data_IF_606910473806
#
_entry.id   IF_606910473806
#
_cell.length_a   1.000
_cell.length_b   1.000
_cell.length_c   1.000
_cell.angle_alpha   90.00
_cell.angle_beta   90.00
_cell.angle_gamma   90.00
#
_symmetry.space_group_name_H-M   'P 1'
#
loop_
_entity.id
_entity.type
_entity.pdbx_description
1 polymer ?
#
# COMPACT_ATOMS: atom_id res chain seq x y z
N UNK A 1 36.04 10.59 13.49
CA UNK A 1 35.82 11.67 13.46
C UNK A 1 36.36 12.55 12.46
N UNK A 2 35.24 12.11 11.47
CA UNK A 2 35.95 12.42 10.17
C UNK A 2 36.34 13.85 9.39
N UNK A 3 36.81 14.68 9.47
CA UNK A 3 36.49 15.97 8.91
C UNK A 3 36.10 16.35 7.93
N UNK A 4 35.51 16.58 7.71
CA UNK A 4 34.39 17.14 6.23
C UNK A 4 35.49 17.86 5.25
N UNK A 5 35.97 17.38 4.63
CA UNK A 5 36.79 18.31 3.30
C UNK A 5 36.11 18.94 2.79
N UNK A 6 35.84 20.34 3.16
CA UNK A 6 35.32 21.37 2.88
C UNK A 6 36.09 22.26 1.54
N UNK A 7 36.70 21.25 0.55
CA UNK A 7 36.80 22.21 -0.33
C UNK A 7 36.59 23.51 -0.84
N UNK A 8 37.51 24.53 -0.95
CA UNK A 8 37.36 25.46 -1.45
C UNK A 8 36.80 25.94 -2.48
N UNK A 9 35.42 26.10 -2.75
CA UNK A 9 34.80 26.01 -3.96
C UNK A 9 35.82 27.50 -4.86
N UNK A 10 35.96 26.94 -5.73
CA UNK A 10 36.42 27.79 -6.71
C UNK A 10 36.02 29.05 -6.88
N UNK A 11 37.11 30.29 -6.93
CA UNK A 11 36.20 31.50 -6.37
C UNK A 11 35.04 32.10 -7.28
N UNK A 12 35.11 32.00 -8.43
CA UNK A 12 33.60 32.14 -9.29
C UNK A 12 32.66 31.50 -8.87
N UNK A 13 32.30 30.20 -8.45
CA UNK A 13 31.48 29.80 -7.96
C UNK A 13 30.89 30.03 -6.61
N UNK A 14 31.92 30.43 -5.39
CA UNK A 14 31.66 30.84 -4.28
C UNK A 14 30.96 33.06 -4.86
N UNK A 15 31.92 33.42 -5.57
CA UNK A 15 30.95 34.23 -5.88
C UNK A 15 30.05 34.50 -6.45
N UNK A 16 29.48 33.54 -7.48
CA UNK A 16 27.95 33.41 -7.60
C UNK A 16 27.05 33.11 -6.63
N UNK A 17 27.41 32.56 -6.00
CA UNK A 17 26.11 31.80 -4.89
C UNK A 17 25.95 33.30 -3.98
N UNK A 18 27.45 33.62 -3.71
CA UNK A 18 27.09 35.17 -2.09
C UNK A 18 26.33 36.06 -3.76
N UNK A 19 26.50 36.22 -4.84
CA UNK A 19 25.47 37.07 -5.45
C UNK A 19 24.12 36.34 -5.30
N UNK A 20 23.39 35.38 -5.48
CA UNK A 20 22.66 34.85 -4.88
C UNK A 20 21.62 34.81 -3.69
N UNK A 21 22.31 34.90 -2.92
CA UNK A 21 22.31 34.93 -1.63
C UNK A 21 22.11 36.26 -1.35
N UNK A 22 22.70 37.40 -2.04
CA UNK A 22 22.46 38.92 -1.91
C UNK A 22 21.05 39.47 -2.20
N UNK A 23 20.65 39.03 -3.79
CA UNK A 23 19.55 38.67 -4.00
C UNK A 23 18.57 37.98 -3.36
N UNK A 24 18.50 37.32 -3.05
CA UNK A 24 17.56 36.51 -2.20
C UNK A 24 17.45 37.32 -0.54
N UNK A 25 18.56 37.55 0.19
CA UNK A 25 18.43 38.57 1.09
C UNK A 25 17.57 40.08 0.78
N UNK A 26 17.65 40.67 -0.29
CA UNK A 26 16.96 41.79 -0.73
C UNK A 26 15.78 41.07 -0.97
N UNK A 27 15.48 40.05 -1.64
CA UNK A 27 13.96 39.49 -1.51
C UNK A 27 13.02 39.62 -0.72
N UNK A 28 13.85 38.80 0.64
CA UNK A 28 13.33 38.25 1.51
C UNK A 28 13.44 39.38 2.66
N UNK A 29 12.66 40.04 3.48
CA UNK A 29 13.13 41.31 4.22
C UNK A 29 13.22 40.62 5.73
N UNK A 30 13.80 40.98 6.46
CA UNK A 30 14.82 40.17 7.55
C UNK A 30 13.37 39.91 8.52
N UNK A 31 12.83 38.83 8.73
CA UNK A 31 11.44 38.68 9.18
C UNK A 31 11.59 39.22 11.15
N UNK A 32 10.97 40.18 11.06
CA UNK A 32 10.96 41.16 12.70
C UNK A 32 11.16 40.21 13.87
N UNK A 33 12.02 39.46 14.22
CA UNK A 33 12.42 39.06 15.50
C UNK A 33 11.48 39.22 16.63
N UNK A 34 10.34 39.95 16.35
CA UNK A 34 9.66 40.40 17.84
C UNK A 34 9.30 39.44 18.93
N UNK A 35 8.90 39.30 19.83
CA UNK A 35 8.70 38.32 20.81
C UNK A 35 8.06 36.96 20.69
N UNK A 36 6.86 37.71 20.21
CA UNK A 36 5.73 36.73 19.45
C UNK A 36 5.85 35.95 18.05
N UNK A 37 7.04 35.91 17.26
CA UNK A 37 7.29 35.43 15.90
C UNK A 37 7.43 33.82 16.45
N UNK A 38 8.27 33.38 17.17
CA UNK A 38 8.11 32.49 17.72
C UNK A 38 6.37 31.32 18.12
N UNK A 39 5.93 31.88 18.83
CA UNK A 39 4.93 31.61 19.04
C UNK A 39 4.10 31.35 17.82
N UNK A 40 3.83 32.33 17.24
CA UNK A 40 2.76 32.05 16.36
C UNK A 40 3.10 31.69 14.99
N UNK A 41 4.66 31.55 14.18
CA UNK A 41 5.08 30.59 13.55
C UNK A 41 4.48 29.05 14.07
N UNK A 42 5.19 28.61 15.64
CA UNK A 42 4.74 27.32 16.01
C UNK A 42 3.33 27.11 15.70
N UNK A 43 2.36 27.79 15.81
CA UNK A 43 1.26 27.81 15.35
C UNK A 43 0.22 27.48 14.05
N UNK A 44 0.93 28.31 13.40
CA UNK A 44 0.77 28.23 12.06
C UNK A 44 1.67 26.31 11.49
N UNK A 45 2.48 26.02 12.16
CA UNK A 45 3.10 25.08 11.56
C UNK A 45 1.84 24.45 12.23
N UNK A 46 1.93 24.00 13.24
CA UNK A 46 1.19 22.58 13.73
C UNK A 46 -0.77 22.69 13.12
N UNK A 47 -1.21 24.41 12.60
CA UNK A 47 -2.39 23.92 12.36
C UNK A 47 -2.51 23.47 10.73
N UNK A 48 -1.59 23.87 10.33
CA UNK A 48 -1.03 22.97 8.61
C UNK A 48 -1.06 20.76 9.14
N UNK A 49 -0.27 20.60 10.24
CA UNK A 49 0.13 19.55 10.40
C UNK A 49 -1.40 18.47 10.59
N UNK A 50 -1.91 19.57 11.62
CA UNK A 50 -3.58 18.88 12.13
C UNK A 50 -4.04 18.70 10.64
N UNK A 51 -4.36 19.65 10.37
CA UNK A 51 -5.46 19.59 9.00
C UNK A 51 -4.96 18.43 8.07
N UNK A 52 -3.68 18.53 7.79
CA UNK A 52 -3.13 17.47 7.00
C UNK A 52 -3.68 16.10 7.19
N UNK A 53 -3.11 15.94 8.48
CA UNK A 53 -3.22 14.40 9.30
C UNK A 53 -4.75 14.36 9.45
N UNK A 54 -5.39 14.97 9.96
CA UNK A 54 -6.67 14.88 9.80
C UNK A 54 -7.76 14.06 8.67
N UNK A 55 -7.28 15.18 7.51
CA UNK A 55 -7.76 14.58 6.16
C UNK A 55 -7.48 13.21 5.81
N UNK A 56 -6.09 12.93 5.62
CA UNK A 56 -5.37 11.55 5.89
C UNK A 56 -6.25 10.55 6.35
N UNK A 57 -6.14 10.59 7.28
CA UNK A 57 -6.96 9.79 8.53
C UNK A 57 -8.30 9.61 8.47
N UNK A 58 -8.91 10.31 7.87
CA UNK A 58 -10.61 10.34 7.63
C UNK A 58 -10.88 9.85 6.12
N UNK A 59 -9.70 10.08 5.00
CA UNK A 59 -9.64 9.37 3.95
C UNK A 59 -9.36 7.84 4.06
N UNK A 60 -8.27 7.53 4.55
CA UNK A 60 -8.11 6.41 5.18
C UNK A 60 -9.06 5.49 5.73
N UNK A 61 -9.77 5.70 6.76
CA UNK A 61 -10.79 5.60 7.87
C UNK A 61 -12.07 5.09 6.65
N UNK A 62 -12.81 6.00 5.25
CA UNK A 62 -13.13 5.60 4.49
C UNK A 62 -12.70 4.44 3.59
N UNK A 63 -11.78 4.64 3.40
CA UNK A 63 -11.25 3.56 2.51
C UNK A 63 -11.71 2.13 2.91
N UNK A 64 -10.86 1.79 4.35
CA UNK A 64 -10.86 1.14 5.37
C UNK A 64 -12.14 0.55 5.35
N UNK A 65 -13.72 1.49 5.81
CA UNK A 65 -14.92 0.71 5.97
C UNK A 65 -15.47 0.74 4.56
N UNK A 66 -14.75 1.19 3.31
CA UNK A 66 -15.31 0.49 1.67
C UNK A 66 -14.73 -0.54 1.57
N UNK A 67 -13.66 -0.86 1.81
CA UNK A 67 -13.02 -2.19 1.80
C UNK A 67 -13.33 -3.42 2.68
N UNK A 68 -14.35 -3.24 4.07
CA UNK A 68 -14.75 -4.28 4.96
C UNK A 68 -16.14 -4.36 4.01
N UNK A 69 -16.89 -3.27 3.96
CA UNK A 69 -17.81 -3.69 3.15
C UNK A 69 -18.22 -4.41 1.76
N UNK A 70 -16.88 -4.04 1.03
CA UNK A 70 -16.96 -4.23 -0.45
C UNK A 70 -16.85 -6.31 -0.02
N UNK A 71 -15.69 -6.78 1.05
CA UNK A 71 -15.43 -8.05 1.71
C UNK A 71 -17.13 -8.71 2.10
N UNK A 72 -17.66 -7.83 2.78
CA UNK A 72 -18.85 -8.37 3.13
C UNK A 72 -20.06 -8.79 2.24
N UNK A 73 -20.07 -7.81 0.87
CA UNK A 73 -20.87 -8.20 0.22
C UNK A 73 -20.54 -9.39 -0.58
N UNK A 74 -18.55 -10.04 -1.04
CA UNK A 74 -18.21 -10.57 -1.67
C UNK A 74 -18.74 -12.21 -0.47
N UNK A 75 -18.54 -11.86 0.23
CA UNK A 75 -18.53 -12.77 1.44
C UNK A 75 -20.12 -13.67 1.49
N UNK A 76 -21.10 -12.55 0.92
CA UNK A 76 -22.46 -13.40 0.67
C UNK A 76 -23.08 -13.40 -0.67
N UNK A 77 -22.34 -12.61 -1.57
CA UNK A 77 -22.31 -13.02 -3.15
C UNK A 77 -21.87 -14.38 -3.86
N UNK A 78 -20.86 -14.56 -3.34
CA UNK A 78 -20.25 -15.80 -3.64
C UNK A 78 -21.12 -17.09 -3.01
N UNK A 79 -21.22 -17.29 -2.25
CA UNK A 79 -21.92 -18.30 -1.96
C UNK A 79 -23.70 -18.33 -2.47
N UNK A 80 -24.16 -17.02 -3.24
CA UNK A 80 -25.31 -16.99 -4.00
C UNK A 80 -25.26 -17.18 -4.79
N UNK A 81 -24.02 -16.98 -6.14
CA UNK A 81 -23.79 -17.38 -6.83
C UNK A 81 -23.25 -18.68 -7.57
N UNK A 82 -22.83 -19.29 -6.28
CA UNK A 82 -22.56 -20.86 -6.47
C UNK A 82 -23.16 -21.58 -6.25
N UNK A 83 -24.38 -21.54 -6.72
CA UNK A 83 -25.67 -22.69 -6.06
C UNK A 83 -25.44 -24.14 -7.16
N UNK A 84 -24.11 -24.05 -7.89
CA UNK A 84 -24.49 -25.26 -8.57
C UNK A 84 -23.05 -25.70 -8.10
N UNK A 85 -22.95 -26.82 -7.54
CA UNK A 85 -21.18 -27.61 -6.48
C UNK A 85 -20.65 -27.56 -7.67
N UNK A 86 -19.80 -26.40 -8.23
CA UNK A 86 -18.33 -27.03 -8.48
C UNK A 86 -17.29 -28.18 -7.88
N UNK A 87 -17.46 -28.46 -6.86
CA UNK A 87 -17.17 -29.53 -6.17
C UNK A 87 -18.38 -31.27 -6.35
N UNK A 88 -19.38 -31.15 -6.89
CA UNK A 88 -20.04 -32.06 -6.83
C UNK A 88 -20.60 -33.56 -8.39
N UNK A 89 -19.28 -32.56 -9.22
CA UNK A 89 -19.57 -33.49 -10.71
C UNK A 89 -18.10 -34.34 -10.62
N UNK A 90 -17.57 -34.48 -9.73
CA UNK A 90 -16.24 -35.77 -9.40
C UNK A 90 -15.17 -35.72 -8.92
N UNK A 91 -15.45 -35.73 -7.36
CA UNK A 91 -14.61 -35.69 -6.20
C UNK A 91 -13.34 -36.41 -6.57
N UNK A 92 -12.04 -36.35 -6.59
CA UNK A 92 -10.91 -36.98 -6.94
C UNK A 92 -11.17 -38.37 -6.18
N UNK A 93 -11.54 -38.75 -5.32
CA UNK A 93 -11.80 -40.12 -5.16
C UNK A 93 -12.37 -41.07 -5.76
N UNK A 94 -14.07 -40.26 -6.05
CA UNK A 94 -15.13 -41.08 -6.78
C UNK A 94 -14.20 -41.33 -8.56
N UNK A 95 -13.88 -40.82 -8.64
CA UNK A 95 -13.26 -41.02 -10.11
C UNK A 95 -12.28 -41.98 -9.84
N UNK A 96 -11.23 -42.22 -9.00
CA UNK A 96 -10.17 -43.46 -8.48
C UNK A 96 -11.25 -44.75 -8.16
N UNK A 97 -12.20 -44.86 -7.49
CA UNK A 97 -13.24 -45.43 -6.99
C UNK A 97 -13.82 -46.19 -8.18
N UNK A 98 -14.00 -45.46 -9.77
CA UNK A 98 -14.45 -45.66 -10.37
C UNK A 98 -13.88 -46.64 -11.72
N UNK A 99 -12.94 -46.07 -11.19
CA UNK A 99 -11.40 -46.40 -11.77
C UNK A 99 -11.11 -47.69 -11.85
N UNK A 100 -11.09 -48.40 -10.59
CA UNK A 100 -11.00 -49.02 -9.68
C UNK A 100 -12.10 -50.04 -9.99
N UNK A 101 -12.98 -50.02 -9.85
CA UNK A 101 -14.13 -51.09 -10.05
C UNK A 101 -14.55 -51.58 -11.41
N UNK A 102 -13.91 -50.90 -12.56
CA UNK A 102 -13.94 -51.20 -13.55
C UNK A 102 -12.83 -52.35 -13.51
N UNK A 103 -11.82 -51.69 -12.89
CA UNK A 103 -10.30 -52.86 -13.49
C UNK A 103 -10.21 -54.12 -12.46
N UNK A 104 -11.57 -54.13 -11.44
CA UNK A 104 -11.98 -55.42 -11.00
C UNK A 104 -13.07 -55.98 -11.73
N UNK A 105 -13.85 -55.50 -12.33
CA UNK A 105 -14.62 -55.93 -13.00
C UNK A 105 -13.75 -57.25 -14.26
N UNK A 106 -13.22 -55.93 -14.74
CA UNK A 106 -12.07 -57.01 -16.08
C UNK A 106 -11.19 -58.40 -15.53
N UNK A 107 -10.82 -57.83 -14.53
CA UNK A 107 -9.61 -59.37 -13.64
C UNK A 107 -10.41 -60.34 -13.57
N UNK A 108 -12.52 -59.99 -13.26
CA UNK A 108 -13.57 -61.29 -12.72
C UNK A 108 -13.50 -61.93 -14.23
N UNK A 109 -13.99 -60.76 -15.13
CA UNK A 109 -14.13 -61.29 -16.42
C UNK A 109 -13.26 -62.04 -16.97
N UNK A 110 -12.01 -62.05 -17.04
CA UNK A 110 -10.91 -62.07 -17.44
C UNK A 110 -10.18 -63.53 -16.83
N UNK A 111 -11.04 -63.83 -15.84
CA UNK A 111 -10.39 -65.28 -14.41
C UNK A 111 -11.60 -66.40 -15.14
N UNK A 112 -12.56 -66.08 -16.37
CA UNK A 112 -12.91 -67.29 -16.94
C UNK A 112 -13.34 -68.19 -17.77
N UNK A 113 -11.48 -67.92 -17.94
CA UNK A 113 -11.32 -68.52 -19.32
C UNK A 113 -10.02 -69.44 -18.92
N UNK A 114 -10.75 -71.00 -17.96
CA UNK A 114 -9.43 -72.18 -17.70
C UNK A 114 -10.94 -73.33 -17.91
#
# INVERSE_FOLDING_TARGET
>A
MDRMNRQPLPGNEADKLESLWAKYREACPDPESGANFMPLLWQKIEARRVETTSVFRHMAQAWAVAALALTLIIAVLIPRLQKEPIYSANTYVEVLDEAHANDAVDLLAGGEVE
#
